data_IF_098861687410
#
_entry.id   IF_098861687410
#
_cell.length_a   1.000
_cell.length_b   1.000
_cell.length_c   1.000
_cell.angle_alpha   90.00
_cell.angle_beta   90.00
_cell.angle_gamma   90.00
#
_symmetry.space_group_name_H-M   'P 1'
#
loop_
_entity.id
_entity.type
_entity.pdbx_description
1 polymer ?
#
# COMPACT_ATOMS: atom_id res chain seq x y z
N UNK A 1 -14.49 13.96 -5.23
CA UNK A 1 -14.89 13.23 -6.31
C UNK A 1 -14.98 13.89 -7.74
N UNK A 2 -14.83 15.25 -8.46
CA UNK A 2 -15.16 15.42 -9.16
C UNK A 2 -14.74 15.89 -10.25
N UNK A 3 -12.74 15.68 -9.76
CA UNK A 3 -11.90 16.11 -10.62
C UNK A 3 -11.30 15.19 -11.50
N UNK A 4 -11.25 14.02 -11.03
CA UNK A 4 -10.72 13.08 -11.74
C UNK A 4 -11.75 12.83 -12.72
N UNK A 5 -13.07 13.00 -12.91
CA UNK A 5 -13.89 12.56 -14.36
C UNK A 5 -13.50 14.16 -15.25
N UNK A 6 -13.28 15.32 -14.72
CA UNK A 6 -13.26 16.36 -15.61
C UNK A 6 -11.49 16.33 -16.43
N UNK A 7 -10.37 15.72 -15.95
CA UNK A 7 -9.58 15.67 -16.33
C UNK A 7 -9.35 14.40 -17.48
N UNK A 8 -10.40 13.19 -16.85
CA UNK A 8 -10.33 12.21 -18.07
C UNK A 8 -10.97 12.86 -19.26
N UNK A 9 -12.04 13.57 -18.82
CA UNK A 9 -12.75 14.21 -20.09
C UNK A 9 -11.88 15.14 -20.62
N UNK A 10 -11.46 15.99 -20.16
CA UNK A 10 -10.23 16.70 -21.09
C UNK A 10 -9.35 15.85 -22.31
N UNK A 11 -9.21 15.00 -21.45
CA UNK A 11 -8.41 14.06 -22.18
C UNK A 11 -8.82 13.19 -23.56
N UNK A 12 -9.76 12.81 -22.97
CA UNK A 12 -10.78 12.53 -23.94
C UNK A 12 -11.06 12.77 -25.38
N UNK A 13 -11.46 14.47 -24.64
CA UNK A 13 -11.56 15.47 -26.22
C UNK A 13 -11.06 16.13 -26.71
N UNK A 14 -9.54 15.77 -26.56
CA UNK A 14 -8.86 15.87 -27.85
C UNK A 14 -8.58 17.10 -28.12
N UNK A 15 -8.13 18.36 -26.87
CA UNK A 15 -8.07 19.83 -26.95
C UNK A 15 -6.55 19.85 -27.59
N UNK A 16 -7.03 20.44 -28.84
CA UNK A 16 -6.00 21.79 -29.15
C UNK A 16 -5.25 22.17 -28.33
N UNK A 17 -4.25 22.31 -27.57
CA UNK A 17 -4.14 23.61 -26.29
C UNK A 17 -2.60 22.65 -25.72
N UNK A 18 -1.92 22.27 -26.18
CA UNK A 18 -0.44 21.76 -26.07
C UNK A 18 0.48 22.77 -24.87
N UNK A 19 -0.47 23.14 -23.48
CA UNK A 19 0.86 24.28 -23.10
C UNK A 19 0.22 24.01 -21.39
N UNK A 20 -0.86 23.08 -21.22
CA UNK A 20 -1.65 23.27 -19.62
C UNK A 20 -1.31 21.51 -18.67
N UNK A 21 -0.68 20.77 -19.69
CA UNK A 21 -1.01 19.29 -19.21
C UNK A 21 -0.05 19.26 -18.10
N UNK A 22 1.09 19.56 -18.68
CA UNK A 22 2.45 19.53 -17.84
C UNK A 22 2.24 20.19 -16.71
N UNK A 23 1.70 21.17 -16.38
CA UNK A 23 1.55 22.36 -15.48
C UNK A 23 0.47 21.75 -14.26
N UNK A 24 -0.15 20.79 -14.49
CA UNK A 24 -1.05 20.59 -14.01
C UNK A 24 -0.85 19.38 -12.76
N UNK A 25 0.60 18.51 -14.01
CA UNK A 25 0.83 17.14 -13.06
C UNK A 25 2.18 17.65 -12.05
N UNK A 26 2.31 19.03 -11.94
CA UNK A 26 3.16 19.65 -11.05
C UNK A 26 1.95 20.00 -10.32
N UNK A 27 1.17 20.29 -10.24
CA UNK A 27 0.53 21.46 -9.20
C UNK A 27 -0.75 20.10 -8.08
N UNK A 28 -0.85 19.16 -8.72
CA UNK A 28 -0.98 17.84 -7.99
C UNK A 28 -0.38 17.13 -7.32
N UNK A 29 0.07 17.09 -6.16
CA UNK A 29 1.08 15.91 -5.61
C UNK A 29 0.06 14.76 -5.15
N UNK A 30 -1.44 15.07 -4.88
CA UNK A 30 -2.00 13.83 -4.58
C UNK A 30 -1.60 12.62 -5.89
N UNK A 31 -1.57 12.48 -7.08
CA UNK A 31 -1.68 12.31 -8.54
C UNK A 31 -1.19 10.74 -7.95
N UNK A 32 -1.95 9.39 -7.72
CA UNK A 32 -1.39 7.91 -7.53
C UNK A 32 0.40 7.92 -8.35
N UNK A 33 0.84 7.42 -8.41
CA UNK A 33 2.49 7.40 -8.87
C UNK A 33 1.64 7.02 -10.46
N UNK A 34 1.16 5.75 -10.38
CA UNK A 34 0.15 4.65 -11.75
C UNK A 34 -0.23 5.69 -12.34
N UNK A 35 -1.29 6.74 -12.27
CA UNK A 35 -2.02 8.22 -12.91
C UNK A 35 -0.53 8.92 -13.86
N UNK A 36 0.19 8.98 -12.84
CA UNK A 36 1.65 9.86 -13.46
C UNK A 36 2.62 9.30 -14.54
N UNK A 37 2.18 7.75 -14.14
CA UNK A 37 3.34 6.81 -15.51
C UNK A 37 1.57 6.98 -16.79
N UNK A 38 0.64 6.55 -16.49
CA UNK A 38 -0.32 6.78 -17.75
C UNK A 38 -0.11 8.03 -18.44
N UNK A 39 0.09 9.50 -18.21
CA UNK A 39 -0.03 10.36 -18.37
C UNK A 39 1.27 10.67 -19.14
N UNK A 40 2.15 10.04 -18.55
CA UNK A 40 3.84 10.58 -19.39
C UNK A 40 3.76 9.78 -20.43
N UNK A 41 3.06 7.90 -20.31
CA UNK A 41 3.12 7.24 -21.75
C UNK A 41 2.41 8.10 -22.41
N UNK A 42 1.14 9.00 -22.37
CA UNK A 42 0.21 9.52 -23.98
C UNK A 42 0.93 11.12 -24.16
N UNK A 43 1.69 10.93 -23.18
CA UNK A 43 2.73 12.62 -24.13
C UNK A 43 3.80 11.96 -24.75
N UNK A 44 4.44 11.49 -24.79
CA UNK A 44 5.26 10.01 -25.17
C UNK A 44 5.43 9.91 -26.24
N UNK A 45 4.18 8.91 -26.68
CA UNK A 45 3.76 8.57 -28.07
C UNK A 45 3.08 9.53 -28.57
N UNK A 46 2.69 10.72 -28.84
CA UNK A 46 2.56 11.96 -29.38
C UNK A 46 3.89 11.86 -30.55
N UNK A 47 4.93 12.34 -29.96
CA UNK A 47 6.20 12.87 -30.69
C UNK A 47 7.45 11.45 -31.18
N UNK A 48 6.36 10.43 -31.63
CA UNK A 48 7.21 9.42 -32.30
C UNK A 48 6.60 9.42 -34.25
N UNK A 49 5.63 10.18 -34.49
CA UNK A 49 4.74 10.05 -35.50
C UNK A 49 4.80 11.52 -36.37
N UNK A 50 5.76 11.84 -36.54
CA UNK A 50 6.38 12.85 -37.29
C UNK A 50 7.02 12.84 -38.46
N UNK A 51 8.09 11.86 -39.23
CA UNK A 51 8.47 11.94 -40.32
C UNK A 51 8.66 10.16 -40.95
N UNK A 52 7.62 9.57 -41.03
CA UNK A 52 7.99 8.42 -42.47
C UNK A 52 6.43 7.89 -43.34
N UNK A 53 7.05 9.10 -44.05
CA UNK A 53 6.28 9.01 -45.48
C UNK A 53 7.29 8.33 -46.43
N UNK A 54 7.18 6.92 -46.12
CA UNK A 54 8.04 6.21 -47.20
C UNK A 54 7.75 4.91 -47.54
N UNK A 55 6.71 4.63 -48.51
CA UNK A 55 6.36 3.15 -48.77
C UNK A 55 5.86 2.06 -48.24
N UNK A 56 5.14 2.30 -47.48
CA UNK A 56 4.10 0.81 -46.28
C UNK A 56 3.61 0.03 -48.36
N UNK A 57 4.21 -1.00 -47.99
CA UNK A 57 3.68 -2.40 -48.57
C UNK A 57 2.65 -2.81 -47.71
N UNK A 58 1.29 -2.80 -48.31
CA UNK A 58 -0.39 -3.17 -47.98
C UNK A 58 -0.33 -4.39 -47.48
N UNK A 59 0.91 -5.19 -47.92
CA UNK A 59 0.52 -6.59 -47.64
C UNK A 59 0.82 -6.72 -45.59
N UNK A 60 2.03 -5.73 -45.39
CA UNK A 60 1.96 -5.96 -43.72
C UNK A 60 1.45 -5.47 -42.65
N UNK A 61 0.22 -4.55 -43.14
CA UNK A 61 -0.75 -3.70 -41.97
C UNK A 61 -1.51 -5.16 -41.35
N UNK A 62 -1.54 -6.14 -41.70
CA UNK A 62 -2.34 -7.49 -40.95
C UNK A 62 -1.41 -8.13 -39.59
N UNK A 63 0.08 -7.92 -40.14
CA UNK A 63 1.03 -8.36 -39.14
C UNK A 63 1.38 -7.54 -38.06
N UNK A 64 0.84 -5.68 -38.52
CA UNK A 64 1.40 -4.53 -37.30
C UNK A 64 0.03 -4.80 -36.39
N UNK A 65 -1.18 -5.14 -37.03
CA UNK A 65 -2.36 -5.07 -36.19
C UNK A 65 -2.53 -6.30 -35.09
N UNK A 66 -1.40 -7.14 -35.40
CA UNK A 66 -1.76 -8.53 -34.73
C UNK A 66 -0.70 -8.63 -34.08
N UNK A 67 0.51 -8.07 -34.20
CA UNK A 67 1.32 -7.49 -32.93
C UNK A 67 0.62 -6.62 -31.64
N UNK A 68 0.14 -5.39 -31.93
CA UNK A 68 -0.85 -4.63 -31.19
C UNK A 68 -1.45 -5.50 -30.37
N UNK A 69 -2.93 -6.39 -31.10
CA UNK A 69 -3.45 -7.09 -30.15
C UNK A 69 -2.77 -8.11 -28.81
N UNK A 70 -1.75 -8.78 -29.43
CA UNK A 70 -0.95 -9.92 -28.72
C UNK A 70 -0.01 -9.05 -27.73
N UNK A 71 0.60 -7.51 -27.79
CA UNK A 71 1.42 -7.03 -26.14
C UNK A 71 -0.09 -6.37 -25.37
N UNK A 72 -1.54 -5.98 -26.30
CA UNK A 72 -2.41 -5.70 -24.82
C UNK A 72 -2.63 -6.74 -24.10
N UNK A 73 -3.11 -8.06 -25.07
CA UNK A 73 -3.19 -9.43 -24.39
C UNK A 73 -2.45 -9.90 -23.41
N UNK A 74 -0.88 -9.55 -23.61
CA UNK A 74 -0.03 -9.83 -22.68
C UNK A 74 0.02 -8.64 -21.69
N UNK A 75 0.10 -7.40 -21.66
CA UNK A 75 -0.30 -6.48 -20.79
C UNK A 75 -1.22 -7.04 -19.82
N UNK A 76 -2.55 -7.02 -20.25
CA UNK A 76 -3.60 -7.46 -19.22
C UNK A 76 -3.60 -8.91 -18.59
N UNK A 77 -2.93 -10.35 -19.02
CA UNK A 77 -2.34 -10.91 -18.25
C UNK A 77 -1.81 -10.80 -17.40
N UNK A 78 -0.58 -9.82 -17.02
CA UNK A 78 0.53 -9.92 -16.19
C UNK A 78 -0.77 -8.84 -15.30
N UNK A 79 -1.06 -7.55 -15.86
CA UNK A 79 -2.64 -7.32 -14.51
C UNK A 79 -2.94 -7.89 -13.76
N UNK A 80 -3.78 -9.08 -14.71
CA UNK A 80 -4.60 -10.03 -14.37
C UNK A 80 -3.58 -10.74 -12.85
N UNK A 81 -2.67 -11.81 -13.11
CA UNK A 81 -1.40 -11.67 -12.60
C UNK A 81 -1.53 -10.78 -11.27
N UNK A 82 -0.88 -9.96 -11.25
CA UNK A 82 -1.16 -8.66 -9.92
C UNK A 82 -2.08 -8.86 -9.47
N UNK A 83 -3.38 -8.71 -10.06
CA UNK A 83 -4.82 -8.19 -9.09
C UNK A 83 -4.49 -9.45 -7.98
N UNK A 84 -4.83 -11.12 -9.18
CA UNK A 84 -4.56 -12.43 -8.29
C UNK A 84 -3.72 -12.42 -7.09
N UNK A 85 -2.59 -11.86 -7.05
CA UNK A 85 -1.39 -12.06 -6.33
C UNK A 85 -2.29 -10.84 -5.25
N UNK A 86 -2.45 -9.71 -5.26
CA UNK A 86 -2.74 -8.83 -4.95
C UNK A 86 -3.85 -9.32 -3.83
N UNK A 87 -4.62 -10.11 -3.98
CA UNK A 87 -6.19 -10.53 -3.47
C UNK A 87 -5.63 -11.52 -2.24
N UNK A 88 -4.55 -12.67 -3.02
CA UNK A 88 -4.19 -13.58 -2.13
C UNK A 88 -3.73 -12.75 -0.88
N UNK A 89 -2.82 -11.75 -1.05
CA UNK A 89 -2.11 -10.85 0.01
C UNK A 89 -2.91 -10.48 0.84
N UNK A 90 -4.29 -10.22 0.47
CA UNK A 90 -4.88 -9.42 1.09
C UNK A 90 -5.88 -10.16 2.00
N UNK A 91 -5.98 -11.74 1.62
CA UNK A 91 -6.86 -12.55 2.51
C UNK A 91 -5.69 -13.39 3.09
N UNK A 92 -4.68 -13.48 3.41
CA UNK A 92 -3.10 -13.79 4.00
C UNK A 92 -3.39 -13.03 5.24
N UNK A 93 -3.26 -11.17 4.97
CA UNK A 93 -3.24 -10.52 6.18
C UNK A 93 -4.53 -10.63 6.90
N UNK A 94 -5.98 -11.21 6.25
CA UNK A 94 -7.00 -11.09 7.14
C UNK A 94 -7.06 -12.21 7.79
N UNK A 95 -6.78 -13.43 7.24
CA UNK A 95 -6.44 -14.88 8.21
C UNK A 95 -5.48 -13.96 8.79
N UNK A 96 -4.36 -13.47 9.34
CA UNK A 96 -3.61 -12.90 10.41
C UNK A 96 -3.98 -12.66 11.23
N UNK A 97 -4.64 -11.09 10.91
CA UNK A 97 -5.46 -10.34 11.95
C UNK A 97 -6.95 -10.97 12.54
N UNK A 98 -7.63 -11.70 11.75
CA UNK A 98 -8.40 -12.94 12.48
C UNK A 98 -7.54 -13.33 13.85
N UNK A 99 -6.40 -13.83 13.18
CA UNK A 99 -5.82 -15.50 14.22
C UNK A 99 -5.15 -14.23 15.35
N UNK A 100 -4.80 -12.96 15.31
CA UNK A 100 -4.20 -12.33 16.09
C UNK A 100 -5.53 -11.33 17.37
N UNK A 101 -6.38 -11.17 16.44
CA UNK A 101 -7.63 -10.49 17.12
C UNK A 101 -8.41 -11.97 18.22
N UNK A 102 -8.27 -12.88 18.08
CA UNK A 102 -8.61 -14.11 18.42
C UNK A 102 -8.10 -14.54 19.76
N UNK A 103 -6.21 -14.27 19.58
CA UNK A 103 -5.31 -14.50 20.63
C UNK A 103 -5.40 -13.17 21.25
N UNK A 104 -5.87 -12.05 21.05
CA UNK A 104 -5.94 -11.36 22.15
C UNK A 104 -6.90 -10.80 22.80
N UNK A 105 -8.39 -11.62 22.33
CA UNK A 105 -9.47 -11.79 22.61
C UNK A 105 -10.76 -10.30 22.30
N UNK A 106 -9.86 -9.66 21.15
CA UNK A 106 -10.71 -8.79 20.39
C UNK A 106 -11.60 -9.22 19.46
N UNK A 107 -12.07 -8.26 18.99
CA UNK A 107 -13.02 -8.22 17.45
C UNK A 107 -12.14 -8.06 16.30
N UNK A 108 -12.25 -8.91 15.46
CA UNK A 108 -10.88 -8.69 14.51
C UNK A 108 -11.55 -7.67 13.38
N UNK A 109 -12.51 -7.26 13.07
CA UNK A 109 -13.42 -6.27 12.74
C UNK A 109 -12.51 -4.52 13.37
N UNK A 110 -12.41 -4.38 14.02
CA UNK A 110 -12.67 -2.83 14.81
C UNK A 110 -11.93 -2.71 15.65
N UNK A 111 -11.16 -3.97 16.36
CA UNK A 111 -10.30 -4.05 17.78
C UNK A 111 -11.10 -2.91 18.73
N UNK A 112 -11.93 -2.64 19.11
CA UNK A 112 -13.14 -2.02 19.44
C UNK A 112 -12.81 -0.21 19.21
N UNK A 113 -12.15 -0.08 18.67
CA UNK A 113 -12.01 1.55 17.92
C UNK A 113 -13.46 1.93 17.48
N UNK A 114 -14.31 1.42 16.82
CA UNK A 114 -15.34 1.88 16.37
C UNK A 114 -17.11 1.15 17.21
N UNK A 115 -17.51 2.49 17.54
CA UNK A 115 -18.57 1.74 18.83
C UNK A 115 -19.64 1.25 18.04
N UNK A 116 -20.00 1.50 16.39
CA UNK A 116 -21.11 1.32 15.68
C UNK A 116 -21.24 -0.44 14.98
N UNK A 117 -19.72 -0.71 15.69
CA UNK A 117 -19.50 -1.82 14.95
C UNK A 117 -20.53 -3.18 14.98
N UNK A 118 -20.65 -3.67 13.90
CA UNK A 118 -21.75 -4.70 13.50
C UNK A 118 -21.88 -6.50 14.27
N UNK A 119 -20.53 -6.40 14.57
CA UNK A 119 -20.04 -7.53 15.07
C UNK A 119 -19.75 -7.07 17.03
N UNK A 120 -19.57 -6.49 17.61
CA UNK A 120 -19.09 -6.27 18.81
C UNK A 120 -20.01 -5.28 19.41
N UNK A 121 -20.49 -4.14 18.31
CA UNK A 121 -20.96 -3.15 19.03
C UNK A 121 -20.01 -2.10 20.19
N UNK A 122 -19.00 -1.84 19.45
CA UNK A 122 -18.37 -1.38 20.42
C UNK A 122 -17.00 -2.25 21.66
N UNK A 123 -17.62 -2.98 21.74
CA UNK A 123 -16.70 -3.55 23.14
C UNK A 123 -15.86 -4.57 22.49
N UNK A 124 -15.54 -4.82 21.43
CA UNK A 124 -14.18 -5.72 20.87
C UNK A 124 -12.75 -5.04 21.37
N UNK A 125 -12.48 -4.25 22.53
CA UNK A 125 -11.15 -4.47 22.83
C UNK A 125 -10.19 -5.66 23.16
N UNK A 126 -8.89 -5.78 23.01
CA UNK A 126 -8.49 -6.67 23.52
C UNK A 126 -8.35 -7.13 25.00
N UNK A 127 -8.71 -7.74 24.96
CA UNK A 127 -9.09 -8.86 26.29
C UNK A 127 -10.56 -8.48 26.80
N UNK A 128 -11.62 -8.45 25.81
CA UNK A 128 -13.25 -8.13 26.03
C UNK A 128 -13.72 -9.54 25.83
N UNK A 129 -12.84 -10.73 24.95
CA UNK A 129 -13.64 -11.92 25.30
C UNK A 129 -12.20 -12.58 25.43
N UNK A 130 -12.31 -14.00 25.73
CA UNK A 130 -11.77 -14.92 26.27
C UNK A 130 -10.69 -15.09 25.24
N UNK A 131 -9.37 -15.06 25.53
CA UNK A 131 -8.63 -14.95 24.30
C UNK A 131 -8.16 -16.44 24.17
N UNK A 132 -8.25 -16.65 22.54
CA UNK A 132 -7.57 -17.71 22.81
C UNK A 132 -6.21 -18.37 23.00
N UNK A 133 -5.87 -19.78 23.60
CA UNK A 133 -5.05 -19.72 24.36
C UNK A 133 -3.72 -20.09 23.59
N UNK A 134 -3.81 -20.95 22.38
CA UNK A 134 -3.08 -21.91 21.63
C UNK A 134 -2.63 -20.59 20.52
N UNK A 135 -3.40 -20.14 20.22
CA UNK A 135 -2.59 -18.36 19.62
C UNK A 135 -1.86 -17.60 20.09
N UNK A 136 -2.25 -17.57 21.52
CA UNK A 136 -1.93 -16.14 22.35
C UNK A 136 -0.42 -16.89 22.84
N UNK A 137 -0.58 -18.33 22.95
CA UNK A 137 1.08 -19.43 23.03
C UNK A 137 1.75 -19.30 21.66
N UNK A 138 1.18 -18.68 20.83
CA UNK A 138 1.85 -19.11 19.06
C UNK A 138 2.58 -17.28 18.60
N UNK A 139 1.74 -16.43 19.29
CA UNK A 139 2.10 -15.34 18.47
C UNK A 139 2.26 -14.41 19.26
N UNK A 140 1.83 -14.28 20.68
CA UNK A 140 1.51 -13.29 21.42
C UNK A 140 2.98 -13.32 23.00
N UNK A 141 2.74 -14.81 23.32
CA UNK A 141 3.87 -14.96 24.25
C UNK A 141 5.07 -14.86 24.13
N UNK A 142 6.23 -14.90 22.98
CA UNK A 142 7.23 -15.11 22.46
C UNK A 142 7.45 -13.38 22.83
N UNK A 143 6.26 -12.78 21.97
CA UNK A 143 6.82 -11.28 21.84
C UNK A 143 6.89 -10.49 23.17
N UNK A 144 6.26 -11.25 24.60
CA UNK A 144 5.80 -10.57 25.73
C UNK A 144 7.09 -10.76 26.65
N UNK A 145 7.46 -12.30 26.53
CA UNK A 145 8.84 -12.53 27.26
C UNK A 145 10.10 -11.90 26.41
N UNK A 146 10.19 -11.38 24.83
CA UNK A 146 11.17 -10.49 24.59
C UNK A 146 10.89 -9.10 25.39
N UNK A 147 9.79 -8.93 25.39
CA UNK A 147 9.45 -7.13 26.07
C UNK A 147 10.35 -7.05 27.36
N UNK A 148 9.82 -7.96 28.27
CA UNK A 148 10.19 -7.80 29.57
C UNK A 148 11.14 -8.62 29.81
N UNK A 149 12.15 -9.30 29.09
CA UNK A 149 14.00 -9.08 29.17
C UNK A 149 14.32 -7.39 28.77
N UNK A 150 13.90 -7.35 27.70
CA UNK A 150 14.23 -6.10 27.15
C UNK A 150 13.87 -4.65 28.71
N UNK A 151 13.34 -5.04 29.33
CA UNK A 151 12.93 -3.92 30.22
C UNK A 151 13.35 -4.10 31.93
N UNK A 152 13.80 -5.45 31.91
CA UNK A 152 14.58 -5.92 32.94
C UNK A 152 16.33 -5.38 32.71
N UNK A 153 16.60 -5.48 31.22
CA UNK A 153 18.10 -5.28 31.22
C UNK A 153 18.41 -3.55 31.67
N UNK A 154 16.94 -2.97 30.84
CA UNK A 154 17.45 -1.19 30.97
C UNK A 154 17.12 -1.25 32.23
N UNK A 155 16.27 -2.10 32.92
CA UNK A 155 16.37 -1.66 34.93
C UNK A 155 17.90 -1.57 35.70
N UNK A 156 18.89 -2.53 35.01
CA UNK A 156 19.72 -2.72 35.58
C UNK A 156 20.83 -2.10 34.92
N UNK A 157 20.93 -1.37 34.07
CA UNK A 157 21.95 -0.75 33.52
C UNK A 157 21.45 1.25 34.13
N UNK A 158 19.94 1.07 34.98
CA UNK A 158 19.78 2.37 35.59
C UNK A 158 20.60 2.16 36.60
N UNK A 159 20.34 1.04 37.37
CA UNK A 159 21.09 1.06 38.73
C UNK A 159 22.30 1.10 38.52
N UNK A 160 23.36 0.50 37.71
CA UNK A 160 24.92 0.94 37.50
C UNK A 160 25.32 2.00 37.40
N UNK A 161 24.44 2.93 36.62
CA UNK A 161 25.01 4.02 36.54
C UNK A 161 24.57 5.20 37.42
N UNK A 162 24.38 5.15 38.62
CA UNK A 162 23.78 5.74 40.03
C UNK A 162 25.42 6.46 39.87
N UNK A 163 26.01 7.33 40.07
CA UNK A 163 27.00 7.92 40.62
C UNK A 163 27.01 8.08 41.80
N UNK A 164 28.60 7.43 41.93
CA UNK A 164 29.42 7.25 43.40
C UNK A 164 29.33 8.17 44.51
N UNK A 165 28.87 8.88 45.22
CA UNK A 165 28.24 9.71 46.10
C UNK A 165 30.14 10.07 46.16
N UNK A 166 30.30 11.01 45.65
CA UNK A 166 31.84 12.23 45.61
C UNK A 166 32.00 12.06 47.19
N UNK A 167 33.15 11.69 47.33
CA UNK A 167 33.45 11.69 48.81
C UNK A 167 34.03 13.49 49.00
N UNK A 168 33.55 13.97 50.23
CA UNK A 168 33.66 15.05 50.91
C UNK A 168 34.89 15.23 50.78
N UNK A 169 35.50 16.24 50.14
CA UNK A 169 36.52 17.06 50.01
C UNK A 169 36.34 17.92 51.15
N UNK A 170 37.08 17.46 52.45
CA UNK A 170 37.68 18.08 53.58
C UNK A 170 38.47 19.37 53.24
N UNK A 171 38.46 20.20 53.73
CA UNK A 171 38.96 21.77 54.00
C UNK A 171 39.81 21.63 55.14
#
# INVERSE_FOLDING_TARGET
>A
MSDMNQVLMNLLMGGQGGGNVEQMLNENDDLDPMTRMLVSQALSGSRDQADDENDEDEDDRPSRRRRAIDRLRARFEIMQQQIEDMQWQIEEMEDQNEALAAALGACYLCWGEDSECPECQGKGKPGSILPDRSLFRKWILPAVRTAQAAAQQRLKHKTDSKPKPEEPKNA
#
